data_IF_568722438421
#
_entry.id   IF_568722438421
#
_cell.length_a   1.000
_cell.length_b   1.000
_cell.length_c   1.000
_cell.angle_alpha   90.00
_cell.angle_beta   90.00
_cell.angle_gamma   90.00
#
_symmetry.space_group_name_H-M   'P 1'
#
loop_
_entity.id
_entity.type
_entity.pdbx_description
1 polymer ?
#
# COMPACT_ATOMS: atom_id res chain seq x y z
N UNK A 1 5.31 11.90 0.23
CA UNK A 1 5.29 10.39 0.67
C UNK A 1 3.73 9.83 -0.37
N UNK A 2 3.82 8.67 -0.25
CA UNK A 2 3.08 8.03 -1.27
C UNK A 2 2.40 7.01 -0.23
N UNK A 3 1.26 7.05 0.05
CA UNK A 3 0.78 6.17 0.93
C UNK A 3 -0.24 5.05 0.42
N UNK A 4 -0.05 3.78 0.64
CA UNK A 4 -0.16 2.45 0.73
C UNK A 4 -1.52 1.58 1.39
N UNK A 5 -2.08 1.40 1.11
CA UNK A 5 -3.22 0.50 1.76
C UNK A 5 -2.92 -0.82 1.31
N UNK A 6 -2.47 -1.69 2.25
CA UNK A 6 -2.18 -2.91 2.12
C UNK A 6 -3.61 -3.98 2.74
N UNK A 7 -4.15 -4.69 2.33
CA UNK A 7 -5.18 -5.92 2.65
C UNK A 7 -4.85 -6.94 3.06
N UNK A 8 -4.97 -7.60 4.08
CA UNK A 8 -4.22 -8.68 4.93
C UNK A 8 -5.65 -9.68 4.86
N UNK A 9 -4.67 -10.62 4.21
CA UNK A 9 -5.79 -11.92 5.08
C UNK A 9 -6.27 -12.18 6.59
N UNK A 10 -6.93 -12.69 6.80
CA UNK A 10 -7.42 -13.11 8.32
C UNK A 10 -6.51 -14.06 9.04
N UNK A 11 -6.20 -14.86 8.03
CA UNK A 11 -4.59 -16.02 8.33
C UNK A 11 -3.57 -15.35 8.00
N UNK A 12 -2.94 -14.37 7.77
CA UNK A 12 -1.82 -14.05 7.50
C UNK A 12 -1.23 -13.52 8.73
N UNK A 13 0.22 -14.05 9.03
CA UNK A 13 1.09 -13.21 9.68
C UNK A 13 1.10 -12.00 10.15
N UNK A 14 0.99 -11.44 8.98
CA UNK A 14 1.54 -9.86 8.97
C UNK A 14 0.18 -9.15 10.27
N UNK A 15 -0.96 -9.59 10.31
CA UNK A 15 -2.05 -9.10 11.26
C UNK A 15 -1.41 -9.27 12.70
N UNK A 16 -0.87 -10.13 12.97
CA UNK A 16 -0.15 -10.33 14.90
C UNK A 16 1.22 -9.68 14.98
N UNK A 17 1.28 -9.31 13.72
CA UNK A 17 2.87 -8.64 14.04
C UNK A 17 2.66 -7.44 12.39
N UNK A 18 2.29 -6.37 12.35
CA UNK A 18 1.91 -5.02 11.56
C UNK A 18 3.51 -4.65 11.14
N UNK A 19 4.55 -4.68 11.68
CA UNK A 19 5.20 -4.67 11.82
C UNK A 19 7.02 -4.83 11.05
N UNK A 20 6.00 -6.37 10.53
CA UNK A 20 6.97 -7.74 9.77
C UNK A 20 6.42 -6.77 7.87
N UNK A 21 5.73 -5.79 8.07
CA UNK A 21 5.67 -5.37 6.60
C UNK A 21 6.40 -4.38 6.16
N UNK A 22 7.48 -3.65 7.29
CA UNK A 22 8.55 -2.91 7.45
C UNK A 22 9.86 -3.33 7.06
N UNK A 23 9.82 -4.57 7.03
CA UNK A 23 10.99 -5.89 6.89
C UNK A 23 10.75 -6.27 5.16
N UNK A 24 9.83 -6.14 4.39
CA UNK A 24 9.36 -6.70 3.21
C UNK A 24 10.74 -6.06 2.74
N UNK A 25 10.56 -4.52 2.92
CA UNK A 25 11.62 -3.32 1.59
C UNK A 25 12.08 -2.59 2.92
N UNK A 26 13.10 -1.91 2.57
CA UNK A 26 13.34 -0.95 3.47
C UNK A 26 13.42 0.21 3.51
N UNK A 27 12.74 0.28 1.95
CA UNK A 27 11.84 1.79 1.50
C UNK A 27 10.72 1.72 2.13
N UNK A 28 9.52 0.93 2.81
CA UNK A 28 8.65 0.83 3.16
C UNK A 28 8.67 1.23 5.05
N UNK A 29 7.72 2.20 4.88
CA UNK A 29 7.47 2.85 6.87
C UNK A 29 6.36 2.73 7.02
N UNK A 30 6.36 1.77 7.37
CA UNK A 30 5.21 1.40 8.16
C UNK A 30 4.35 2.64 8.73
N UNK A 31 2.57 3.07 8.67
CA UNK A 31 2.57 4.14 9.46
C UNK A 31 1.41 3.69 10.50
N UNK A 32 0.68 2.76 10.21
CA UNK A 32 -0.72 2.56 11.03
C UNK A 32 -1.23 1.38 10.16
N UNK A 33 -2.53 0.93 11.15
CA UNK A 33 -3.59 0.18 10.97
C UNK A 33 -4.76 1.27 9.73
N UNK A 34 -5.30 0.60 9.31
CA UNK A 34 -6.37 1.78 8.57
C UNK A 34 -7.46 1.40 9.17
N UNK A 35 -7.76 2.81 10.17
CA UNK A 35 -9.18 2.38 11.33
C UNK A 35 -9.27 1.62 11.86
N UNK A 36 -10.38 1.13 12.12
CA UNK A 36 -10.77 0.07 12.98
C UNK A 36 -10.88 -1.48 11.93
N UNK A 37 -10.41 -1.43 10.81
CA UNK A 37 -10.02 -2.97 10.50
C UNK A 37 -8.40 -2.98 10.98
N UNK A 38 -8.47 -4.61 11.88
CA UNK A 38 -6.58 -4.81 11.79
C UNK A 38 -5.94 -5.55 10.75
N UNK A 39 -7.14 -5.87 9.84
CA UNK A 39 -6.46 -6.60 8.70
C UNK A 39 -5.90 -5.67 7.40
N UNK A 40 -6.30 -4.26 7.81
CA UNK A 40 -5.66 -3.34 6.97
C UNK A 40 -4.59 -2.51 7.37
N UNK A 41 -3.57 -2.50 6.74
CA UNK A 41 -2.29 -1.75 6.95
C UNK A 41 -2.26 -0.60 6.27
N UNK A 42 -1.61 0.50 6.60
CA UNK A 42 -1.32 1.82 6.42
C UNK A 42 0.13 1.53 5.99
N UNK A 43 1.25 1.84 4.84
CA UNK A 43 2.45 1.83 4.51
C UNK A 43 2.87 3.25 3.98
N UNK A 44 3.80 3.95 3.57
CA UNK A 44 4.20 5.06 3.16
C UNK A 44 5.39 4.50 2.91
N UNK A 45 5.59 5.37 1.77
CA UNK A 45 7.07 5.30 1.03
C UNK A 45 7.21 6.60 0.75
N UNK A 46 9.13 7.27 0.96
CA UNK A 46 9.07 8.82 0.38
C UNK A 46 9.28 8.71 -1.28
N UNK A 47 8.91 9.81 -1.55
CA UNK A 47 8.25 9.83 -2.90
C UNK A 47 9.95 10.16 -3.69
N UNK A 48 10.95 10.34 -3.20
CA UNK A 48 12.09 10.45 -3.50
C UNK A 48 12.59 8.86 -4.12
N UNK A 49 12.13 8.00 -3.66
CA UNK A 49 11.98 6.16 -3.68
C UNK A 49 11.00 5.76 -4.78
N UNK A 50 10.02 6.40 -4.50
CA UNK A 50 8.79 6.25 -5.47
C UNK A 50 9.04 6.63 -6.88
N UNK A 51 9.90 5.63 -7.29
CA UNK A 51 9.75 5.46 -8.90
C UNK A 51 9.20 4.40 -9.60
N UNK A 52 8.75 4.58 -10.88
CA UNK A 52 8.07 3.46 -11.84
C UNK A 52 8.60 2.27 -11.60
N UNK A 53 9.98 2.09 -11.29
CA UNK A 53 10.64 0.74 -11.18
C UNK A 53 10.23 0.13 -9.78
N UNK A 54 10.92 1.09 -8.98
CA UNK A 54 10.58 1.00 -7.42
C UNK A 54 9.27 0.44 -7.24
N UNK A 55 8.23 1.41 -7.45
CA UNK A 55 6.30 1.23 -7.04
C UNK A 55 6.48 0.08 -7.44
N UNK A 56 6.60 -0.96 -8.33
CA UNK A 56 6.41 -2.36 -9.23
C UNK A 56 7.30 -2.91 -8.64
N UNK A 57 8.22 -3.17 -8.35
CA UNK A 57 8.32 -4.05 -7.58
C UNK A 57 8.40 -3.82 -5.92
N UNK A 58 7.88 -3.33 -5.49
CA UNK A 58 7.58 -2.78 -4.23
C UNK A 58 5.87 -3.65 -4.22
N UNK A 59 5.43 -3.44 -5.24
CA UNK A 59 3.92 -3.61 -5.41
C UNK A 59 4.10 -5.42 -5.81
N UNK A 60 4.77 -5.75 -6.15
CA UNK A 60 5.15 -7.66 -7.10
C UNK A 60 5.62 -7.78 -5.31
N UNK A 61 6.54 -7.42 -4.70
CA UNK A 61 7.12 -7.62 -3.00
C UNK A 61 6.09 -7.89 -2.44
N UNK A 62 4.87 -7.10 -2.47
CA UNK A 62 3.73 -7.33 -1.45
C UNK A 62 2.87 -7.69 -1.74
N UNK A 63 2.34 -8.14 -3.20
CA UNK A 63 1.91 -9.04 -3.57
C UNK A 63 2.08 -10.55 -3.86
N UNK A 64 3.25 -11.01 -3.38
CA UNK A 64 4.34 -12.14 -3.35
C UNK A 64 4.02 -12.05 -2.00
N UNK A 65 3.97 -11.27 -1.11
CA UNK A 65 4.18 -11.65 0.52
C UNK A 65 2.85 -11.99 0.62
N UNK A 66 2.93 -13.19 1.67
CA UNK A 66 1.69 -14.54 2.42
C UNK A 66 1.01 -14.12 3.15
N UNK A 67 -0.29 -13.53 2.39
CA UNK A 67 -1.53 -13.38 2.72
C UNK A 67 -1.83 -11.99 3.03
N UNK A 68 -1.08 -11.37 1.68
CA UNK A 68 -1.64 -10.09 0.99
C UNK A 68 -2.54 -10.35 0.27
N UNK A 69 -3.87 -9.68 0.50
CA UNK A 69 -5.03 -9.82 -0.21
C UNK A 69 -5.09 -8.64 -1.34
N UNK A 70 -4.82 -7.75 -1.24
CA UNK A 70 -5.15 -6.60 -2.03
C UNK A 70 -3.89 -5.58 -1.25
N UNK A 71 -3.32 -4.83 -2.77
CA UNK A 71 -2.40 -3.42 -2.52
C UNK A 71 -3.01 -2.82 -2.98
N UNK A 72 -3.22 -1.09 -2.51
CA UNK A 72 -4.07 -0.20 -2.57
C UNK A 72 -3.48 0.92 -2.45
N UNK A 73 -2.72 1.62 -3.80
CA UNK A 73 -1.91 2.31 -3.86
C UNK A 73 -2.79 3.81 -3.83
N UNK A 74 -2.82 4.78 -2.74
CA UNK A 74 -3.12 5.99 -2.75
C UNK A 74 -2.17 7.03 -3.11
N UNK A 75 -2.31 7.12 -4.37
CA UNK A 75 -1.48 8.12 -4.97
C UNK A 75 -3.04 9.30 -4.98
N UNK A 76 -2.80 10.11 -4.66
CA UNK A 76 -3.34 11.49 -5.02
C UNK A 76 -3.47 11.50 -5.96
N UNK A 77 -4.32 10.83 -7.09
CA UNK A 77 -4.58 11.08 -8.33
C UNK A 77 -5.59 11.85 -8.54
N UNK A 78 -4.64 12.96 -8.83
CA UNK A 78 -5.83 14.54 -9.37
C UNK A 78 -6.80 13.57 -9.83
N UNK A 79 -7.95 14.12 -9.70
CA UNK A 79 -9.12 13.69 -9.90
C UNK A 79 -9.31 14.64 -11.18
N UNK A 80 -9.05 14.40 -12.64
CA UNK A 80 -8.85 14.78 -13.97
C UNK A 80 -10.45 15.06 -14.12
N UNK A 81 -11.35 16.13 -13.48
CA UNK A 81 -12.60 16.54 -13.72
C UNK A 81 -12.79 16.01 -15.43
N UNK A 82 -13.51 15.00 -15.98
CA UNK A 82 -13.82 14.37 -16.89
C UNK A 82 -14.99 15.73 -17.17
N UNK A 83 -14.08 16.74 -17.93
CA UNK A 83 -14.82 17.72 -19.27
C UNK A 83 -16.15 17.30 -19.28
N UNK A 84 -17.18 17.44 -19.33
CA UNK A 84 -18.28 17.10 -19.70
C UNK A 84 -18.51 16.76 -21.14
N UNK A 85 -19.58 16.25 -21.37
CA UNK A 85 -19.94 16.72 -22.89
C UNK A 85 -21.55 15.63 -22.59
N UNK A 86 -22.56 16.78 -22.22
CA UNK A 86 -24.10 16.57 -22.39
C UNK A 86 -24.09 17.10 -23.78
N UNK A 87 -24.66 16.51 -24.68
CA UNK A 87 -25.50 16.88 -25.87
C UNK A 87 -26.49 15.69 -26.38
#
# INVERSE_FOLDING_TARGET
MVDIAITLAPSSPYIASPASLASIHPSLVHVRQIGQMPDAQLVAVPNEVWTTDVADDILASLKAADGVVSVNVQELKQRSKRKGDEL
#
